data_IF_746267132496
#
_entry.id   IF_746267132496
#
_cell.length_a   1.000
_cell.length_b   1.000
_cell.length_c   1.000
_cell.angle_alpha   90.00
_cell.angle_beta   90.00
_cell.angle_gamma   90.00
#
_symmetry.space_group_name_H-M   'P 1'
#
loop_
_entity.id
_entity.type
_entity.pdbx_description
1 polymer ?
#
# COMPACT_ATOMS: atom_id res chain seq x y z
N UNK A 1 -38.18 -9.65 40.10
CA UNK A 1 -37.02 -9.33 38.74
C UNK A 1 -37.01 -10.23 38.18
N UNK A 2 -37.29 -10.32 36.68
CA UNK A 2 -37.05 -11.39 35.74
C UNK A 2 -35.66 -11.35 35.39
N UNK A 3 -34.62 -12.34 35.32
CA UNK A 3 -33.72 -12.73 34.82
C UNK A 3 -34.16 -12.84 33.25
N UNK A 4 -33.88 -11.67 32.75
CA UNK A 4 -33.31 -12.42 30.97
C UNK A 4 -32.64 -13.10 30.96
N UNK A 5 -32.67 -14.19 31.07
CA UNK A 5 -31.75 -15.53 30.26
C UNK A 5 -31.35 -14.63 29.01
N UNK A 6 -30.25 -14.53 28.49
CA UNK A 6 -29.65 -14.25 27.04
C UNK A 6 -29.62 -15.48 26.18
N UNK A 7 -30.38 -16.02 25.42
CA UNK A 7 -30.21 -17.03 24.82
C UNK A 7 -28.99 -17.33 24.18
N UNK A 8 -28.19 -18.55 24.64
CA UNK A 8 -26.69 -18.90 24.25
C UNK A 8 -27.14 -18.35 22.54
N UNK A 9 -25.59 -17.62 22.28
CA UNK A 9 -25.20 -17.24 20.91
C UNK A 9 -25.11 -18.29 20.17
N UNK A 10 -25.80 -18.35 19.04
CA UNK A 10 -25.99 -19.44 17.83
C UNK A 10 -24.55 -19.68 17.38
N UNK A 11 -24.02 -21.61 17.53
CA UNK A 11 -23.33 -22.07 17.39
C UNK A 11 -22.92 -21.61 15.92
N UNK A 12 -23.73 -21.57 14.85
CA UNK A 12 -23.57 -21.88 13.70
C UNK A 12 -24.40 -20.98 12.94
N UNK A 13 -23.75 -20.27 12.07
CA UNK A 13 -24.24 -18.80 11.25
C UNK A 13 -24.09 -19.64 9.47
N UNK A 14 -25.22 -19.49 8.84
CA UNK A 14 -25.55 -18.94 7.20
C UNK A 14 -24.58 -18.43 7.21
N UNK A 15 -24.00 -18.13 5.38
CA UNK A 15 -23.50 -17.05 5.37
C UNK A 15 -23.52 -17.00 3.71
N UNK A 16 -23.37 -18.03 2.98
CA UNK A 16 -23.76 -17.73 1.57
C UNK A 16 -24.78 -19.22 1.16
N UNK A 17 -25.25 -19.01 -0.33
CA UNK A 17 -26.07 -20.24 -0.62
C UNK A 17 -24.82 -21.14 -1.23
N UNK A 18 -24.83 -22.39 -1.11
CA UNK A 18 -23.85 -23.60 -1.85
C UNK A 18 -23.37 -23.11 -3.05
N UNK A 19 -24.30 -22.54 -3.96
CA UNK A 19 -24.43 -22.51 -5.13
C UNK A 19 -23.89 -21.09 -5.63
N UNK A 20 -23.59 -20.33 -4.50
CA UNK A 20 -22.56 -19.06 -5.13
C UNK A 20 -20.92 -19.12 -4.86
N UNK A 21 -20.63 -20.13 -4.09
CA UNK A 21 -19.51 -20.47 -3.93
C UNK A 21 -19.07 -21.55 -4.45
N UNK A 22 -17.66 -20.78 -5.71
CA UNK A 22 -16.95 -21.38 -6.66
C UNK A 22 -15.62 -21.66 -5.92
N UNK A 23 -14.41 -21.17 -6.96
CA UNK A 23 -13.23 -21.35 -6.71
C UNK A 23 -13.02 -20.12 -6.45
N UNK A 24 -13.71 -19.00 -6.94
CA UNK A 24 -13.60 -17.36 -6.76
C UNK A 24 -13.78 -17.14 -4.85
N UNK A 25 -13.38 -16.95 -4.56
CA UNK A 25 -13.48 -16.14 -2.80
C UNK A 25 -14.53 -15.77 -2.43
N UNK A 26 -15.26 -15.58 -1.97
CA UNK A 26 -16.61 -14.91 -1.36
C UNK A 26 -16.20 -14.38 0.30
N UNK A 27 -16.52 -13.10 -0.01
CA UNK A 27 -16.52 -12.47 1.46
C UNK A 27 -17.56 -12.90 2.00
N UNK A 28 -17.65 -12.99 3.67
CA UNK A 28 -19.00 -13.72 4.38
C UNK A 28 -18.80 -12.69 5.99
N UNK A 29 -19.70 -12.64 6.56
CA UNK A 29 -19.93 -13.07 8.12
C UNK A 29 -20.47 -14.31 8.71
N UNK A 30 -19.66 -14.16 10.02
CA UNK A 30 -19.89 -15.56 10.83
C UNK A 30 -19.85 -15.08 12.28
N UNK A 31 -20.71 -14.43 13.22
CA UNK A 31 -20.64 -14.44 14.87
C UNK A 31 -19.48 -13.37 14.90
N UNK A 32 -19.94 -12.07 14.03
CA UNK A 32 -19.24 -11.27 13.99
C UNK A 32 -17.96 -10.98 13.86
N UNK A 33 -17.61 -11.89 12.90
CA UNK A 33 -16.01 -11.77 12.55
C UNK A 33 -16.40 -12.19 10.62
N UNK A 34 -15.45 -11.71 10.20
CA UNK A 34 -15.20 -11.70 8.52
C UNK A 34 -14.37 -12.62 8.46
N UNK A 35 -14.86 -13.58 7.60
CA UNK A 35 -14.20 -14.92 6.66
C UNK A 35 -14.15 -14.48 5.15
N UNK A 36 -13.73 -15.47 4.34
CA UNK A 36 -13.91 -15.70 3.09
C UNK A 36 -13.73 -17.32 3.27
N UNK A 37 -15.18 -17.63 2.05
CA UNK A 37 -14.86 -19.04 1.52
C UNK A 37 -14.94 -19.40 0.38
N UNK A 38 -14.30 -20.31 -0.48
CA UNK A 38 -13.95 -21.00 -1.37
C UNK A 38 -13.91 -22.06 -1.69
N UNK A 39 -14.19 -23.02 -2.37
CA UNK A 39 -13.77 -24.14 -2.88
C UNK A 39 -12.19 -24.30 -3.71
N UNK A 40 -11.39 -25.02 -3.05
CA UNK A 40 -9.45 -25.04 -3.79
C UNK A 40 -9.67 -26.39 -4.23
N UNK A 41 -10.99 -26.85 -4.85
CA UNK A 41 -11.36 -27.29 -6.24
C UNK A 41 -12.18 -27.28 -6.72
N UNK A 42 -12.71 -27.27 -8.21
CA UNK A 42 -13.75 -27.65 -9.03
C UNK A 42 -14.80 -28.78 -8.20
N UNK A 43 -15.81 -28.20 -7.07
CA UNK A 43 -16.99 -29.24 -6.70
C UNK A 43 -16.57 -29.65 -5.23
N UNK A 44 -15.09 -29.25 -5.10
CA UNK A 44 -14.49 -29.72 -3.88
C UNK A 44 -15.51 -29.35 -2.73
N UNK A 45 -14.98 -29.13 -1.56
CA UNK A 45 -15.81 -29.25 -0.28
C UNK A 45 -15.51 -27.27 -0.26
N UNK A 46 -16.44 -27.19 1.03
CA UNK A 46 -16.19 -25.43 1.17
C UNK A 46 -15.25 -25.16 2.22
N UNK A 47 -14.35 -24.41 2.10
CA UNK A 47 -13.22 -24.14 3.17
C UNK A 47 -13.40 -22.43 3.30
N UNK A 48 -12.98 -21.93 4.78
CA UNK A 48 -13.61 -20.96 4.84
C UNK A 48 -11.93 -20.32 6.23
N UNK A 49 -11.29 -18.81 5.64
CA UNK A 49 -10.09 -18.31 6.09
C UNK A 49 -10.72 -16.96 6.74
N UNK A 50 -9.76 -17.15 7.92
CA UNK A 50 -9.47 -15.32 7.77
C UNK A 50 -9.38 -14.36 6.40
N UNK A 51 -9.74 -13.27 6.00
CA UNK A 51 -10.13 -12.33 5.33
C UNK A 51 -9.20 -11.58 4.99
N UNK A 52 -7.43 -11.51 5.34
CA UNK A 52 -6.44 -11.14 5.15
C UNK A 52 -5.11 -11.78 5.36
N UNK A 53 -4.70 -11.88 4.19
CA UNK A 53 -3.34 -12.33 4.71
C UNK A 53 -2.38 -11.97 5.78
N UNK A 54 -1.81 -13.14 6.43
CA UNK A 54 -1.10 -12.19 7.50
C UNK A 54 0.27 -11.36 7.25
N UNK A 55 0.55 -11.70 6.38
CA UNK A 55 1.85 -11.18 5.51
C UNK A 55 1.65 -9.43 5.28
N UNK A 56 0.67 -8.83 4.64
CA UNK A 56 1.06 -7.42 4.85
C UNK A 56 -0.62 -7.06 4.81
N UNK A 57 -1.14 -7.74 5.79
CA UNK A 57 -3.25 -7.86 5.51
C UNK A 57 -3.83 -7.36 4.24
N UNK A 58 -3.42 -7.96 3.17
CA UNK A 58 -3.98 -8.41 2.12
C UNK A 58 -5.45 -8.55 2.05
N UNK A 59 -6.43 -8.09 1.33
CA UNK A 59 -7.35 -8.85 1.19
C UNK A 59 -7.55 -10.25 0.70
N UNK A 60 -8.04 -11.40 0.60
CA UNK A 60 -7.92 -12.47 0.15
C UNK A 60 -9.31 -12.88 -0.58
N UNK A 61 -9.96 -11.79 -0.81
CA UNK A 61 -11.40 -11.64 -2.16
C UNK A 61 -10.53 -12.02 -3.32
N UNK A 62 -9.64 -10.88 -3.85
CA UNK A 62 -8.77 -11.21 -4.23
C UNK A 62 -8.01 -12.06 -4.72
N UNK A 63 -8.14 -13.30 -4.33
CA UNK A 63 -6.91 -14.50 -4.13
C UNK A 63 -7.48 -15.22 -5.39
N UNK A 64 -6.65 -16.23 -5.84
CA UNK A 64 -6.79 -17.08 -6.87
C UNK A 64 -6.92 -19.03 -6.12
N UNK A 65 -7.40 -19.37 -6.72
CA UNK A 65 -7.15 -21.22 -6.42
C UNK A 65 -6.11 -21.26 -7.61
N UNK A 66 -4.98 -22.04 -6.61
CA UNK A 66 -3.36 -22.40 -7.46
C UNK A 66 -3.06 -24.08 -6.80
N UNK A 67 -3.14 -25.02 -7.77
CA UNK A 67 -2.90 -26.07 -6.96
C UNK A 67 -3.19 -26.76 -5.98
N UNK A 68 -4.28 -26.22 -6.31
CA UNK A 68 -5.39 -26.52 -4.89
C UNK A 68 -4.84 -25.98 -3.60
N UNK A 69 -4.27 -24.75 -3.85
CA UNK A 69 -4.09 -23.83 -2.32
C UNK A 69 -4.56 -22.46 -2.66
N UNK A 70 -5.08 -21.89 -1.74
CA UNK A 70 -5.59 -20.27 -2.12
C UNK A 70 -4.31 -19.62 -1.84
N UNK A 71 -3.92 -18.76 -2.78
CA UNK A 71 -2.77 -18.15 -3.36
C UNK A 71 -3.42 -16.44 -3.15
N UNK A 72 -2.50 -15.66 -2.66
CA UNK A 72 -2.84 -14.34 -1.76
C UNK A 72 -2.45 -13.30 -3.19
N UNK A 73 -3.09 -12.47 -3.35
CA UNK A 73 -2.53 -11.72 -4.74
C UNK A 73 -1.44 -10.97 -4.57
N UNK A 74 -1.22 -10.46 -3.47
CA UNK A 74 -0.39 -9.52 -3.21
C UNK A 74 1.18 -10.01 -3.46
N UNK A 75 1.68 -10.85 -2.84
CA UNK A 75 2.75 -11.54 -2.76
C UNK A 75 2.87 -13.62 -3.18
N UNK A 76 1.72 -13.71 -3.21
CA UNK A 76 1.53 -15.33 -3.91
C UNK A 76 1.81 -16.19 -2.61
N UNK A 77 1.83 -15.81 -1.22
CA UNK A 77 1.88 -17.05 -0.39
C UNK A 77 0.43 -17.81 -0.68
N UNK A 78 0.90 -18.70 -0.21
CA UNK A 78 -0.41 -19.99 -0.53
C UNK A 78 -0.65 -20.67 0.65
N UNK A 79 -2.08 -20.76 1.13
CA UNK A 79 -2.80 -21.90 1.75
C UNK A 79 -3.54 -22.83 1.76
N UNK A 80 -2.97 -24.24 2.36
CA UNK A 80 -3.87 -24.98 2.49
C UNK A 80 -4.97 -24.95 2.81
N UNK A 81 -5.73 -26.29 2.59
CA UNK A 81 -7.04 -26.51 3.28
C UNK A 81 -7.53 -25.93 4.76
N UNK A 82 -6.44 -26.11 5.79
CA UNK A 82 -6.83 -26.18 6.77
C UNK A 82 -5.72 -25.03 7.60
N UNK A 83 -5.77 -23.63 6.42
CA UNK A 83 -5.22 -22.45 7.06
C UNK A 83 -3.37 -22.63 6.85
N UNK A 84 -2.89 -23.74 6.50
CA UNK A 84 -1.43 -23.57 6.97
C UNK A 84 -0.64 -22.75 5.84
N UNK A 85 0.09 -22.18 5.93
CA UNK A 85 0.87 -21.60 4.75
C UNK A 85 1.83 -22.60 4.58
N UNK A 86 1.84 -23.05 3.19
CA UNK A 86 2.69 -24.18 2.43
C UNK A 86 4.08 -23.37 1.21
N UNK A 87 3.91 -22.03 1.00
CA UNK A 87 4.46 -21.43 0.17
C UNK A 87 4.95 -19.95 1.04
N UNK A 88 6.03 -20.10 0.81
CA UNK A 88 6.48 -18.11 0.86
C UNK A 88 7.34 -17.74 -0.29
N UNK A 89 6.81 -17.50 -1.12
CA UNK A 89 8.14 -17.43 -2.50
C UNK A 89 9.51 -16.57 -2.10
N UNK A 90 9.62 -15.50 -1.18
CA UNK A 90 10.58 -14.86 -1.01
C UNK A 90 11.49 -15.89 0.11
N UNK A 91 11.26 -16.04 0.56
CA UNK A 91 12.13 -17.50 1.01
C UNK A 91 12.39 -18.89 0.81
N UNK A 92 11.82 -18.97 -0.73
CA UNK A 92 13.24 -19.95 -1.37
C UNK A 92 12.07 -21.41 -1.25
N UNK A 93 12.20 -22.41 -2.49
CA UNK A 93 11.36 -23.80 -2.30
C UNK A 93 10.67 -24.66 -1.25
N UNK A 94 12.30 -24.36 -0.70
CA UNK A 94 12.15 -25.30 0.78
C UNK A 94 12.30 -25.21 2.26
N UNK A 95 11.94 -23.59 2.15
CA UNK A 95 12.03 -23.03 3.42
C UNK A 95 10.77 -23.06 4.42
N UNK A 96 10.62 -23.33 5.53
CA UNK A 96 9.55 -23.66 6.42
C UNK A 96 8.92 -22.31 6.81
N UNK A 97 8.09 -21.74 6.71
CA UNK A 97 6.87 -20.53 6.91
C UNK A 97 7.22 -20.48 8.07
N UNK A 98 6.87 -19.18 8.42
CA UNK A 98 6.96 -18.95 9.85
C UNK A 98 5.71 -18.97 10.76
N UNK A 99 5.63 -20.30 11.81
CA UNK A 99 3.63 -20.39 12.83
C UNK A 99 3.21 -19.10 12.75
N UNK A 100 3.09 -18.14 13.00
CA UNK A 100 2.37 -17.01 12.62
C UNK A 100 1.66 -16.92 10.99
N UNK A 101 2.24 -17.13 10.06
CA UNK A 101 2.01 -17.36 8.49
C UNK A 101 0.60 -18.21 7.99
N UNK A 102 0.23 -18.66 9.39
CA UNK A 102 -1.19 -19.65 8.72
C UNK A 102 -2.27 -18.66 9.09
N UNK A 103 -3.38 -19.11 7.83
CA UNK A 103 -4.47 -18.59 7.89
C UNK A 103 -5.32 -19.08 9.49
N UNK A 104 -6.24 -18.03 10.04
CA UNK A 104 -7.04 -18.89 10.42
C UNK A 104 -8.19 -19.31 10.10
N UNK A 105 -8.56 -20.28 10.59
CA UNK A 105 -9.66 -21.37 10.59
C UNK A 105 -10.93 -20.93 11.06
N UNK A 106 -12.11 -21.03 10.81
CA UNK A 106 -13.60 -21.28 11.77
C UNK A 106 -13.27 -23.08 12.68
N UNK A 107 -13.66 -22.89 13.57
CA UNK A 107 -13.91 -24.47 14.02
C UNK A 107 -14.37 -25.55 12.95
N UNK A 108 -15.32 -24.90 12.33
CA UNK A 108 -16.33 -25.70 10.97
C UNK A 108 -16.62 -25.39 10.11
N UNK A 109 -16.94 -25.45 9.07
CA UNK A 109 -17.94 -25.18 7.95
C UNK A 109 -18.40 -26.72 7.45
N UNK A 110 -19.48 -26.52 7.26
CA UNK A 110 -20.54 -27.36 6.83
C UNK A 110 -22.13 -26.90 5.87
N UNK A 111 -22.00 -28.06 4.49
CA UNK A 111 -22.80 -27.33 3.56
C UNK A 111 -24.32 -28.27 3.80
N UNK A 112 -25.29 -27.51 4.15
CA UNK A 112 -26.22 -28.23 4.73
C UNK A 112 -27.70 -26.98 4.26
N UNK A 113 -28.85 -27.86 3.57
CA UNK A 113 -29.93 -27.35 3.15
C UNK A 113 -29.87 -26.50 2.26
N UNK A 114 -28.94 -26.12 1.35
CA UNK A 114 -28.15 -24.81 0.12
C UNK A 114 -27.79 -24.13 0.45
N UNK A 115 -27.05 -24.20 2.13
CA UNK A 115 -25.93 -23.04 2.72
C UNK A 115 -24.77 -23.42 3.18
N UNK A 116 -24.02 -22.64 3.43
CA UNK A 116 -22.70 -23.24 3.67
C UNK A 116 -23.20 -22.89 5.02
N UNK A 117 -22.69 -22.92 6.10
CA UNK A 117 -22.79 -22.70 7.22
C UNK A 117 -20.87 -22.59 8.10
N UNK A 118 -21.18 -21.60 9.11
CA UNK A 118 -19.52 -21.77 9.67
C UNK A 118 -19.96 -21.69 11.45
N UNK A 119 -19.42 -22.24 11.60
CA UNK A 119 -19.23 -22.09 13.28
C UNK A 119 -17.88 -21.82 14.12
N UNK A 120 -17.60 -20.63 13.83
CA UNK A 120 -16.21 -19.96 13.91
C UNK A 120 -15.59 -20.15 15.22
N UNK A 121 -16.24 -20.63 16.50
CA UNK A 121 -15.71 -21.32 17.63
C UNK A 121 -16.20 -22.85 17.83
N UNK A 122 -15.20 -23.15 18.73
CA UNK A 122 -15.79 -24.63 19.75
C UNK A 122 -16.95 -24.82 19.62
N UNK A 123 -17.89 -25.57 19.36
CA UNK A 123 -19.41 -25.49 20.19
C UNK A 123 -19.90 -27.39 19.90
N UNK A 124 -20.37 -27.72 21.07
CA UNK A 124 -21.19 -29.41 20.93
C UNK A 124 -22.44 -29.29 20.08
N UNK A 125 -22.67 -28.32 19.37
CA UNK A 125 -23.50 -28.63 18.41
C UNK A 125 -22.65 -29.15 17.36
N UNK A 126 -22.66 -30.22 17.12
CA UNK A 126 -22.39 -31.36 15.81
C UNK A 126 -22.35 -30.85 14.55
N UNK A 127 -23.75 -30.01 14.18
CA UNK A 127 -24.20 -29.99 12.66
C UNK A 127 -25.09 -28.19 12.78
N UNK A 128 -24.79 -27.79 12.01
CA UNK A 128 -26.02 -26.66 11.62
C UNK A 128 -27.63 -26.89 11.90
N UNK A 129 -28.40 -26.32 12.37
CA UNK A 129 -29.56 -25.95 12.22
C UNK A 129 -30.17 -26.55 10.76
N UNK A 130 -31.40 -26.78 10.92
CA UNK A 130 -31.98 -26.73 9.60
C UNK A 130 -32.49 -25.27 8.86
N UNK A 131 -32.05 -25.13 7.65
CA UNK A 131 -32.38 -23.71 7.11
C UNK A 131 -34.20 -23.63 6.84
N UNK A 132 -34.76 -22.60 7.36
CA UNK A 132 -35.64 -22.29 7.03
C UNK A 132 -35.97 -20.97 5.81
N UNK A 133 -37.68 -20.56 5.38
CA UNK A 133 -37.96 -19.65 4.96
C UNK A 133 -37.06 -18.68 5.45
N UNK A 134 -36.96 -18.25 6.54
CA UNK A 134 -36.62 -17.09 6.91
C UNK A 134 -34.71 -17.61 7.38
N UNK A 135 -34.04 -18.39 7.09
CA UNK A 135 -33.03 -18.11 6.80
C UNK A 135 -32.30 -17.10 5.91
N UNK A 136 -31.68 -16.27 6.29
CA UNK A 136 -30.20 -15.09 5.54
C UNK A 136 -29.10 -15.04 6.12
N UNK A 137 -28.48 -14.75 5.09
CA UNK A 137 -26.59 -14.67 5.04
C UNK A 137 -26.14 -13.67 6.64
N UNK A 138 -25.33 -14.26 7.59
CA UNK A 138 -25.25 -13.12 8.28
C UNK A 138 -24.15 -11.92 7.65
N UNK A 139 -24.54 -10.60 8.14
CA UNK A 139 -23.74 -9.54 7.34
C UNK A 139 -22.27 -9.56 7.78
N UNK A 140 -21.19 -9.13 6.95
CA UNK A 140 -19.75 -8.90 6.64
C UNK A 140 -19.96 -7.92 7.81
N UNK A 141 -18.94 -7.84 8.78
CA UNK A 141 -18.71 -6.76 10.20
C UNK A 141 -17.92 -6.03 8.99
N UNK A 142 -17.66 -4.69 9.38
CA UNK A 142 -16.64 -4.28 9.19
C UNK A 142 -15.28 -4.72 9.58
N UNK A 143 -14.01 -4.68 8.87
CA UNK A 143 -12.59 -5.32 9.10
C UNK A 143 -12.05 -4.69 10.76
N UNK A 144 -11.44 -5.31 11.48
CA UNK A 144 -11.10 -4.64 12.62
C UNK A 144 -9.86 -3.23 12.26
N UNK A 145 -9.86 -2.16 12.93
CA UNK A 145 -9.03 -1.36 13.04
C UNK A 145 -7.72 -2.00 12.93
N UNK A 146 -6.74 -1.53 12.57
CA UNK A 146 -5.24 -1.82 13.12
C UNK A 146 -4.94 -1.32 13.68
N UNK A 147 -3.85 -2.53 14.32
CA UNK A 147 -3.25 -1.98 16.07
C UNK A 147 -2.52 -0.83 15.85
N UNK A 148 -2.57 0.18 16.52
CA UNK A 148 -1.19 1.32 16.23
C UNK A 148 -1.79 2.40 15.55
N UNK A 149 -0.82 3.35 15.19
CA UNK A 149 -0.98 4.37 14.22
C UNK A 149 -1.10 4.10 12.56
N UNK A 150 -2.21 4.53 11.87
CA UNK A 150 -1.79 4.56 10.62
C UNK A 150 -1.99 5.97 9.76
N UNK A 151 -0.38 6.12 9.14
CA UNK A 151 -0.52 6.84 8.25
C UNK A 151 -1.40 7.00 6.72
N UNK A 152 -2.31 7.92 6.59
CA UNK A 152 -3.20 8.28 5.76
C UNK A 152 -2.07 9.62 4.90
N UNK A 153 -3.03 10.00 3.60
CA UNK A 153 -2.85 11.10 3.36
C UNK A 153 -2.42 12.39 3.52
N UNK A 154 -3.70 12.59 4.27
CA UNK A 154 -3.69 14.04 5.11
C UNK A 154 -3.29 14.06 6.32
N UNK A 155 -2.38 13.11 7.11
CA UNK A 155 -1.64 12.77 8.43
C UNK A 155 -1.11 14.38 8.36
N UNK A 156 -1.13 15.08 9.18
CA UNK A 156 -0.48 16.46 9.71
C UNK A 156 0.97 16.21 9.55
N UNK A 157 1.63 15.17 10.02
CA UNK A 157 3.23 15.29 10.03
C UNK A 157 3.77 15.32 8.70
N UNK A 158 2.81 15.20 7.57
CA UNK A 158 3.23 15.31 6.39
C UNK A 158 3.42 16.41 5.95
N UNK A 159 3.04 17.49 6.64
CA UNK A 159 3.17 19.25 6.17
C UNK A 159 4.88 19.23 6.36
N UNK A 160 5.60 18.97 7.18
CA UNK A 160 6.92 18.69 7.46
C UNK A 160 7.93 18.09 6.16
N UNK A 161 6.94 18.16 4.95
CA UNK A 161 8.32 17.35 3.78
C UNK A 161 8.08 17.93 2.16
N UNK A 162 8.88 18.07 1.64
CA UNK A 162 8.53 18.64 0.59
C UNK A 162 7.44 17.44 -0.57
N UNK A 163 7.00 18.25 -0.95
CA UNK A 163 6.01 17.62 -2.40
C UNK A 163 5.94 17.78 -3.75
N UNK A 164 6.25 16.85 -4.82
CA UNK A 164 5.84 17.79 -5.77
C UNK A 164 4.26 17.86 -6.46
N UNK A 165 4.47 18.78 -6.38
CA UNK A 165 2.67 19.40 -6.59
C UNK A 165 2.36 19.24 -8.53
N UNK A 166 3.80 19.78 -9.36
CA UNK A 166 3.43 19.95 -10.72
C UNK A 166 4.60 19.87 -11.35
N UNK A 167 4.70 19.24 -12.93
CA UNK A 167 5.79 19.42 -14.06
C UNK A 167 6.29 20.97 -14.01
N UNK A 168 7.34 21.41 -14.04
CA UNK A 168 7.60 22.84 -14.18
C UNK A 168 7.29 23.41 -14.99
N UNK A 169 7.33 23.03 -16.20
CA UNK A 169 6.59 23.23 -17.71
C UNK A 169 5.04 23.64 -17.80
N UNK A 170 4.54 22.66 -16.69
CA UNK A 170 2.66 22.96 -16.93
C UNK A 170 2.75 24.55 -16.16
N UNK A 171 3.61 25.63 -15.66
CA UNK A 171 3.39 26.80 -15.08
C UNK A 171 4.25 27.48 -15.61
N UNK A 172 3.41 27.99 -17.10
CA UNK A 172 3.76 29.30 -18.09
C UNK A 172 4.51 30.31 -17.50
N UNK A 173 5.36 30.93 -17.84
CA UNK A 173 5.77 32.28 -17.70
C UNK A 173 4.54 33.21 -17.38
N UNK A 174 4.12 33.80 -16.27
CA UNK A 174 2.81 34.61 -16.07
C UNK A 174 1.35 33.65 -15.87
N UNK A 175 1.61 32.43 -15.55
CA UNK A 175 0.55 31.79 -15.22
C UNK A 175 0.60 31.24 -13.92
N UNK A 176 -0.54 30.95 -14.06
CA UNK A 176 -1.44 30.29 -12.59
C UNK A 176 -1.51 28.56 -12.91
N UNK A 177 -1.22 28.10 -11.87
CA UNK A 177 -1.86 26.09 -11.68
C UNK A 177 -2.42 26.26 -10.24
N UNK A 178 -3.73 25.86 -10.39
CA UNK A 178 -4.18 25.02 -8.80
C UNK A 178 -4.37 23.51 -8.55
N UNK A 179 -3.29 23.32 -7.42
CA UNK A 179 -3.11 21.68 -7.33
C UNK A 179 -3.86 21.31 -5.67
N UNK A 180 -3.97 19.92 -5.76
CA UNK A 180 -4.34 19.47 -4.75
C UNK A 180 -3.09 19.19 -4.00
N UNK A 181 -3.13 19.14 -2.23
CA UNK A 181 -1.92 18.32 -1.64
C UNK A 181 -2.29 18.66 0.01
N UNK A 182 -2.41 17.39 0.57
CA UNK A 182 -2.53 17.15 1.63
C UNK A 182 -3.96 17.65 2.35
N UNK A 183 -5.11 17.78 1.41
CA UNK A 183 -6.60 17.66 1.91
C UNK A 183 -6.83 19.09 1.49
N UNK A 184 -5.72 20.26 0.60
CA UNK A 184 -6.05 21.44 0.23
C UNK A 184 -5.51 21.76 -0.97
N UNK A 185 -6.30 22.55 -1.18
CA UNK A 185 -5.91 23.35 -2.94
C UNK A 185 -5.23 24.73 -2.13
N UNK A 186 -4.00 24.41 -3.72
CA UNK A 186 -2.71 25.21 -3.42
C UNK A 186 -2.65 26.25 -4.82
N UNK A 187 -2.50 27.74 -5.09
CA UNK A 187 -2.43 28.18 -6.34
C UNK A 187 -0.94 28.81 -6.14
N UNK A 188 -0.48 27.96 -7.41
CA UNK A 188 0.82 28.02 -8.26
C UNK A 188 0.94 29.61 -9.38
N UNK A 189 1.56 30.23 -8.61
CA UNK A 189 1.98 31.50 -9.86
C UNK A 189 3.48 31.84 -10.44
N UNK A 190 3.90 31.99 -11.60
CA UNK A 190 4.78 31.98 -12.27
C UNK A 190 5.19 33.47 -12.82
N UNK A 191 5.95 33.69 -11.57
CA UNK A 191 6.29 35.53 -11.72
C UNK A 191 7.03 36.27 -13.03
N UNK A 192 6.72 36.96 -13.67
CA UNK A 192 7.53 37.64 -14.46
C UNK A 192 8.62 38.45 -14.14
N UNK A 193 9.21 38.63 -13.45
CA UNK A 193 10.28 38.89 -12.65
C UNK A 193 11.23 38.24 -12.72
N UNK A 194 12.40 38.46 -13.59
CA UNK A 194 13.46 37.75 -13.83
C UNK A 194 14.67 38.63 -12.49
N UNK A 195 15.24 37.89 -12.12
CA UNK A 195 16.58 38.27 -11.00
C UNK A 195 17.75 37.71 -11.99
N UNK A 196 18.51 38.25 -11.82
CA UNK A 196 19.87 37.91 -12.18
C UNK A 196 20.63 36.20 -11.81
N UNK A 197 19.79 35.65 -10.70
CA UNK A 197 19.80 34.65 -10.35
C UNK A 197 18.94 33.60 -10.68
N UNK A 198 17.34 34.17 -11.11
CA UNK A 198 16.36 33.44 -11.47
C UNK A 198 16.04 33.91 -13.26
N UNK A 199 16.28 33.16 -14.01
CA UNK A 199 16.38 33.67 -15.81
C UNK A 199 14.76 33.02 -15.65
N UNK A 200 14.04 32.02 -15.18
CA UNK A 200 12.51 31.60 -15.25
C UNK A 200 11.36 32.17 -14.17
N UNK A 201 11.54 33.37 -13.58
CA UNK A 201 11.01 33.88 -12.52
C UNK A 201 11.03 33.13 -11.42
N UNK A 202 10.40 33.95 -10.58
CA UNK A 202 9.74 33.42 -9.06
C UNK A 202 8.64 32.54 -9.02
N UNK A 203 8.67 31.39 -7.96
CA UNK A 203 6.87 30.94 -7.80
C UNK A 203 6.41 31.28 -6.81
N UNK A 204 5.60 32.54 -6.74
CA UNK A 204 4.33 32.56 -5.67
C UNK A 204 3.35 31.30 -5.32
N UNK A 205 2.74 31.12 -4.07
CA UNK A 205 2.48 29.95 -3.83
C UNK A 205 1.10 30.39 -2.73
N UNK A 206 -0.24 30.15 -2.98
CA UNK A 206 -1.19 30.39 -2.52
C UNK A 206 -2.27 29.26 -1.55
N UNK A 207 -2.08 29.15 -0.12
CA UNK A 207 -1.86 29.72 0.76
C UNK A 207 -0.43 29.92 1.16
N UNK A 208 0.53 30.77 1.82
CA UNK A 208 1.75 31.09 1.97
C UNK A 208 2.63 29.40 2.52
N UNK A 209 3.17 29.05 2.63
CA UNK A 209 4.05 27.66 2.25
C UNK A 209 5.75 28.49 3.06
N UNK A 210 5.90 27.26 3.45
CA UNK A 210 7.21 27.36 4.37
C UNK A 210 8.34 27.43 2.89
N UNK A 211 8.26 26.71 1.95
CA UNK A 211 8.84 27.33 0.73
C UNK A 211 8.52 25.96 0.08
N UNK A 212 8.84 27.00 -1.41
CA UNK A 212 8.98 26.33 -2.69
C UNK A 212 10.10 26.16 -3.65
N UNK A 213 10.59 25.27 -4.98
CA UNK A 213 11.68 25.22 -4.96
C UNK A 213 11.32 24.36 -7.17
N UNK A 214 11.97 24.71 -7.58
CA UNK A 214 12.06 23.40 -8.29
C UNK A 214 13.31 22.27 -8.87
N UNK A 215 13.19 21.13 -8.56
CA UNK A 215 13.91 20.10 -8.87
C UNK A 215 13.73 19.18 -9.93
N UNK A 216 14.46 18.68 -10.63
CA UNK A 216 14.03 17.46 -11.53
C UNK A 216 12.61 17.51 -12.13
N UNK A 217 12.70 18.78 -12.66
CA UNK A 217 11.88 19.37 -13.98
C UNK A 217 10.05 19.21 -12.96
N UNK A 218 10.35 19.22 -11.51
CA UNK A 218 8.98 19.43 -10.57
C UNK A 218 9.07 20.77 -10.42
N UNK A 219 8.20 21.28 -9.74
CA UNK A 219 7.78 22.20 -8.77
C UNK A 219 7.37 21.58 -7.69
N UNK A 220 8.23 21.64 -6.52
CA UNK A 220 7.90 21.36 -5.13
C UNK A 220 7.74 22.49 -3.76
N UNK A 221 6.56 21.84 -3.07
CA UNK A 221 5.91 22.76 -2.13
C UNK A 221 6.69 22.08 -0.69
N UNK A 222 7.12 23.14 0.07
CA UNK A 222 7.00 22.53 1.67
C UNK A 222 6.19 23.10 2.40
N UNK A 223 4.96 22.43 2.95
CA UNK A 223 3.85 22.77 3.76
C UNK A 223 4.11 23.77 4.77
N UNK A 224 4.99 23.19 5.51
CA UNK A 224 5.81 23.36 6.70
C UNK A 224 7.37 23.12 6.90
N UNK A 225 8.14 23.42 8.28
CA UNK A 225 9.91 22.99 7.84
C UNK A 225 9.52 21.98 7.55
N UNK A 226 10.60 21.35 6.67
CA UNK A 226 10.75 19.88 6.43
C UNK A 226 11.90 19.45 6.87
N UNK A 227 11.54 18.14 7.85
CA UNK A 227 12.18 17.59 8.40
C UNK A 227 12.99 16.23 7.65
N UNK A 228 12.61 16.31 6.78
CA UNK A 228 13.15 15.26 5.65
C UNK A 228 14.43 15.44 4.67
N UNK A 229 15.20 14.39 4.74
CA UNK A 229 15.71 14.71 3.21
C UNK A 229 15.49 14.15 2.10
N UNK A 230 15.73 15.08 1.33
CA UNK A 230 15.16 14.76 -0.63
C UNK A 230 16.60 13.26 -1.36
N UNK A 231 15.99 12.10 -2.23
CA UNK A 231 16.53 11.64 -2.89
C UNK A 231 17.65 12.13 -3.77
N UNK A 232 18.82 11.34 -3.90
CA UNK A 232 19.65 11.37 -4.67
C UNK A 232 18.72 12.29 -6.08
N UNK A 233 19.97 12.18 -7.34
CA UNK A 233 19.48 12.83 -8.32
C UNK A 233 19.36 11.72 -9.23
N UNK A 234 18.78 11.42 -10.15
CA UNK A 234 18.29 10.64 -11.18
C UNK A 234 19.49 10.20 -12.45
N UNK A 235 19.91 9.33 -12.24
CA UNK A 235 20.94 9.24 -13.04
C UNK A 235 20.92 10.03 -14.51
N UNK A 236 21.86 10.55 -15.25
CA UNK A 236 22.23 11.13 -16.21
C UNK A 236 22.16 10.22 -17.40
N UNK A 237 21.39 10.86 -18.19
CA UNK A 237 21.31 10.40 -19.45
C UNK A 237 20.04 10.67 -20.68
N UNK A 238 19.60 9.56 -21.26
CA UNK A 238 18.21 10.32 -22.09
C UNK A 238 16.72 9.80 -21.27
N UNK A 239 16.03 10.68 -20.56
CA UNK A 239 15.27 10.08 -19.53
C UNK A 239 13.45 11.18 -20.68
N UNK A 240 12.49 10.28 -19.98
CA UNK A 240 11.16 10.95 -20.12
C UNK A 240 10.50 10.48 -18.92
N UNK A 241 9.29 11.75 -18.72
CA UNK A 241 8.51 11.52 -17.29
C UNK A 241 7.25 10.75 -18.04
N UNK A 242 6.22 9.94 -17.62
CA UNK A 242 5.57 9.08 -17.63
C UNK A 242 4.10 9.90 -17.62
N UNK A 243 3.18 9.86 -18.05
CA UNK A 243 1.93 10.46 -18.20
C UNK A 243 1.31 10.38 -16.69
N UNK A 244 0.83 11.45 -16.29
CA UNK A 244 0.47 11.33 -14.40
C UNK A 244 -0.81 10.97 -14.69
N UNK A 245 -0.41 9.65 -13.06
CA UNK A 245 -1.89 9.27 -12.76
C UNK A 245 -1.97 9.40 -11.59
N UNK A 246 -3.31 9.22 -11.23
CA UNK A 246 -4.01 9.16 -10.04
C UNK A 246 -4.86 8.08 -9.76
N UNK A 247 -4.69 7.36 -8.71
CA UNK A 247 -5.27 6.39 -7.38
C UNK A 247 -5.82 6.86 -6.50
N UNK A 248 -6.95 5.71 -5.93
CA UNK A 248 -7.46 5.76 -5.02
C UNK A 248 -6.97 5.54 -3.53
N UNK A 249 -5.35 4.65 -4.33
CA UNK A 249 -4.59 4.26 -3.23
C UNK A 249 -3.96 5.72 -2.03
N UNK A 250 -3.83 5.41 -0.96
CA UNK A 250 -2.96 6.04 0.17
C UNK A 250 -1.45 5.83 -0.21
N UNK A 251 -0.75 7.13 -0.13
CA UNK A 251 0.61 7.14 -1.01
C UNK A 251 1.83 6.74 -0.30
N UNK A 252 1.01 6.12 1.03
CA UNK A 252 2.12 5.23 1.67
C UNK A 252 2.23 3.57 1.48
N UNK A 253 0.35 3.32 1.30
CA UNK A 253 0.16 2.27 0.70
C UNK A 253 0.90 1.76 -0.39
N UNK A 254 0.48 2.80 -1.81
CA UNK A 254 1.41 2.32 -2.72
C UNK A 254 2.52 2.51 -2.51
N UNK A 255 3.83 3.18 -2.15
CA UNK A 255 5.00 3.36 -1.89
C UNK A 255 5.20 1.53 -1.30
N UNK A 256 4.86 0.90 -0.45
CA UNK A 256 5.35 -0.23 0.24
C UNK A 256 4.84 -1.62 -0.50
N UNK A 257 3.63 -1.07 -1.73
CA UNK A 257 3.89 -2.31 -2.09
C UNK A 257 4.35 -1.97 -4.17
N UNK A 258 5.18 -0.85 -4.28
CA UNK A 258 6.38 -0.55 -5.14
C UNK A 258 7.71 -0.96 -5.10
N UNK A 259 7.78 -1.14 -2.86
CA UNK A 259 8.94 -2.15 -2.61
C UNK A 259 8.42 -3.51 -3.24
N UNK A 260 9.60 -4.28 -3.48
CA UNK A 260 10.23 -5.72 -4.03
C UNK A 260 10.99 -5.90 -2.82
N UNK A 261 10.53 -7.16 -2.76
CA UNK A 261 11.43 -7.93 -2.03
C UNK A 261 12.92 -7.52 -2.31
N UNK A 262 13.79 -7.40 -1.05
CA UNK A 262 15.00 -6.65 -1.25
C UNK A 262 15.74 -7.45 0.24
N UNK A 263 17.32 -7.71 0.16
CA UNK A 263 18.24 -7.54 1.13
C UNK A 263 18.92 -6.31 1.15
N UNK A 264 19.82 -6.62 2.57
CA UNK A 264 20.56 -5.77 2.98
C UNK A 264 20.23 -4.31 2.31
N UNK A 265 19.30 -3.68 3.96
CA UNK A 265 18.95 -2.23 4.13
C UNK A 265 19.77 -1.52 5.06
N UNK A 266 19.99 -0.20 4.39
CA UNK A 266 21.17 0.44 5.15
C UNK A 266 20.32 1.57 5.54
N UNK A 267 19.52 2.27 6.52
CA UNK A 267 18.33 2.99 7.49
C UNK A 267 20.02 4.27 7.03
N UNK A 268 19.34 5.80 6.95
CA UNK A 268 19.63 7.01 7.32
C UNK A 268 18.58 8.16 7.40
N UNK A 269 18.72 9.08 7.56
CA UNK A 269 17.92 10.15 8.31
C UNK A 269 16.97 10.49 6.96
N UNK A 270 15.53 10.07 7.44
CA UNK A 270 15.01 10.23 6.63
C UNK A 270 14.19 9.37 5.67
N UNK A 271 15.28 8.39 5.16
CA UNK A 271 15.30 7.44 4.24
C UNK A 271 16.06 5.72 4.69
N UNK A 272 16.27 5.65 3.71
CA UNK A 272 16.93 4.04 3.28
C UNK A 272 17.33 3.53 2.23
N UNK A 273 18.25 2.95 1.72
CA UNK A 273 19.02 2.36 0.78
C UNK A 273 18.46 0.79 0.72
N UNK A 274 18.15 -0.13 -0.37
CA UNK A 274 18.13 -1.76 -0.21
C UNK A 274 18.43 -2.05 -1.66
N UNK A 275 19.24 -3.30 -1.68
CA UNK A 275 19.98 -4.06 -2.97
C UNK A 275 19.07 -4.99 -2.86
N UNK A 276 18.86 -5.82 -4.04
CA UNK A 276 18.24 -6.98 -4.44
C UNK A 276 19.15 -7.97 -5.62
N UNK A 277 19.71 -9.06 -5.87
CA UNK A 277 20.49 -9.66 -6.83
C UNK A 277 19.20 -10.69 -7.18
N UNK A 278 18.48 -11.13 -8.03
CA UNK A 278 18.11 -12.29 -8.49
C UNK A 278 18.84 -13.21 -9.91
N UNK A 279 19.85 -12.31 -10.17
CA UNK A 279 20.94 -13.06 -10.90
C UNK A 279 20.16 -12.80 -12.24
N UNK A 280 18.89 -12.38 -12.69
CA UNK A 280 18.90 -11.77 -13.99
C UNK A 280 18.61 -10.22 -14.14
N UNK A 281 18.56 -9.83 -12.14
CA UNK A 281 18.53 -8.60 -12.72
C UNK A 281 19.19 -7.48 -10.83
N UNK A 282 20.22 -6.83 -11.20
CA UNK A 282 20.69 -5.71 -9.68
C UNK A 282 19.58 -4.46 -9.92
N UNK A 283 19.28 -4.78 -8.49
CA UNK A 283 18.47 -3.58 -7.92
C UNK A 283 18.79 -2.62 -6.54
N UNK A 284 19.02 -1.27 -7.40
CA UNK A 284 19.24 -0.86 -6.13
C UNK A 284 18.26 0.36 -6.08
N UNK A 285 17.61 0.32 -4.68
CA UNK A 285 16.32 1.01 -4.61
C UNK A 285 16.69 2.55 -3.45
N UNK A 286 16.28 3.28 -2.92
CA UNK A 286 16.55 4.35 -2.37
C UNK A 286 15.22 4.77 -1.96
N UNK A 287 14.94 5.22 -0.83
CA UNK A 287 13.66 5.46 -0.61
C UNK A 287 13.85 6.81 0.55
N UNK A 288 12.97 7.51 0.20
CA UNK A 288 13.30 9.23 0.88
C UNK A 288 11.56 9.26 1.92
N UNK A 289 11.78 9.87 2.57
CA UNK A 289 9.97 10.08 3.82
C UNK A 289 10.02 11.35 2.59
N UNK A 290 8.32 11.57 2.40
CA UNK A 290 7.62 10.90 3.06
C UNK A 290 6.95 9.63 1.98
N UNK A 291 7.25 10.16 0.56
CA UNK A 291 6.58 9.28 -0.67
C UNK A 291 7.67 9.70 -1.89
N UNK A 292 9.03 9.30 -1.87
CA UNK A 292 9.62 9.18 -2.93
C UNK A 292 11.19 8.25 -2.53
N UNK A 293 11.09 7.51 -4.12
CA UNK A 293 11.65 6.48 -4.88
C UNK A 293 12.15 6.27 -5.71
N UNK A 294 13.78 6.15 -5.51
CA UNK A 294 14.74 6.26 -6.77
C UNK A 294 14.81 4.86 -6.85
N UNK A 295 14.78 4.50 -8.33
CA UNK A 295 15.54 2.90 -8.37
C UNK A 295 16.18 2.24 -9.26
N UNK A 296 17.54 2.21 -9.24
CA UNK A 296 18.14 1.68 -10.28
C UNK A 296 18.26 0.06 -10.68
N UNK A 297 18.22 0.35 -11.92
CA UNK A 297 18.08 -1.39 -12.52
C UNK A 297 18.92 -1.86 -13.29
N UNK A 298 19.65 -2.51 -12.93
CA UNK A 298 20.99 -3.20 -13.65
C UNK A 298 20.28 -4.87 -14.63
N UNK A 299 19.81 -4.47 -15.50
CA UNK A 299 19.83 -5.85 -16.25
C UNK A 299 20.80 -7.04 -16.30
N UNK A 300 20.84 -8.20 -16.47
CA UNK A 300 21.95 -9.05 -17.33
C UNK A 300 22.10 -8.54 -18.71
N UNK A 301 20.91 -8.27 -19.34
CA UNK A 301 21.36 -8.14 -20.39
C UNK A 301 20.59 -7.04 -20.72
N UNK A 302 21.46 -5.85 -21.51
CA UNK A 302 20.73 -4.71 -22.02
C UNK A 302 21.06 -3.44 -21.15
N UNK A 303 20.58 -1.91 -21.40
CA UNK A 303 21.56 -1.00 -20.67
C UNK A 303 20.67 -1.01 -19.28
N UNK A 304 21.62 -0.49 -18.04
CA UNK A 304 20.98 0.00 -16.92
C UNK A 304 20.20 1.33 -16.89
N UNK A 305 18.78 1.18 -15.93
CA UNK A 305 18.30 2.42 -16.15
C UNK A 305 17.64 3.00 -14.97
N UNK A 306 17.71 4.22 -14.58
CA UNK A 306 16.76 4.78 -13.22
C UNK A 306 15.33 4.84 -13.78
N UNK A 307 14.66 4.62 -12.64
CA UNK A 307 13.07 4.71 -12.27
C UNK A 307 12.88 5.98 -10.85
N UNK A 308 12.44 6.86 -11.14
CA UNK A 308 12.42 7.69 -9.70
C UNK A 308 10.13 7.95 -9.90
N UNK A 309 9.92 7.72 -8.88
CA UNK A 309 8.44 7.57 -8.30
C UNK A 309 8.34 8.43 -7.41
N UNK A 310 7.10 9.16 -7.78
CA UNK A 310 7.29 10.38 -6.41
C UNK A 310 5.60 11.14 -6.11
N UNK A 311 5.47 10.59 -4.97
CA UNK A 311 3.79 10.14 -4.87
C UNK A 311 3.38 11.50 -4.25
N UNK A 312 2.38 11.98 -4.34
CA UNK A 312 2.18 13.27 -4.45
C UNK A 312 0.30 12.71 -3.14
N UNK A 313 0.26 12.73 -2.34
CA UNK A 313 -0.85 12.88 -1.34
C UNK A 313 -1.89 14.06 -1.79
N UNK A 314 -2.86 13.53 -2.79
CA UNK A 314 -3.76 15.10 -3.10
C UNK A 314 -4.89 15.55 -2.12
N UNK A 315 -5.16 14.16 -1.71
CA UNK A 315 -6.68 13.82 -0.65
C UNK A 315 -6.50 12.91 0.12
N UNK A 316 -7.58 12.36 0.76
CA UNK A 316 -7.28 11.15 1.57
C UNK A 316 -7.83 9.93 1.23
N UNK A 317 -8.33 10.11 -0.17
CA UNK A 317 -8.86 9.38 -0.89
C UNK A 317 -8.42 9.29 -2.63
N UNK A 318 -7.28 10.47 -2.30
CA UNK A 318 -6.42 10.66 -3.87
C UNK A 318 -4.49 10.78 -3.74
N UNK A 319 -4.36 10.27 -4.42
CA UNK A 319 -2.79 10.06 -4.68
C UNK A 319 -2.61 10.51 -6.42
N UNK A 320 -1.66 11.40 -6.27
CA UNK A 320 -1.47 11.59 -7.65
C UNK A 320 0.16 11.30 -7.91
N UNK A 321 0.66 10.23 -9.00
CA UNK A 321 1.71 9.83 -9.27
C UNK A 321 2.41 10.33 -10.44
N UNK A 322 3.27 10.71 -9.89
CA UNK A 322 4.67 10.98 -11.37
C UNK A 322 5.83 10.10 -11.17
N UNK A 323 5.98 9.53 -12.19
CA UNK A 323 7.13 8.59 -12.36
C UNK A 323 8.13 9.57 -13.69
N UNK A 324 9.20 9.04 -13.66
CA UNK A 324 10.55 8.81 -14.96
C UNK A 324 11.08 8.06 -14.88
N UNK A 325 11.76 7.97 -16.02
CA UNK A 325 12.56 6.87 -16.43
C UNK A 325 13.43 7.69 -17.33
N UNK A 326 15.07 6.98 -17.10
CA UNK A 326 16.08 7.52 -18.03
C UNK A 326 16.65 6.27 -17.96
N UNK A 327 17.42 6.39 -18.89
CA UNK A 327 18.57 5.16 -19.56
C UNK A 327 20.13 5.28 -19.32
N UNK A 328 21.00 4.84 -18.99
CA UNK A 328 22.44 5.00 -19.15
C UNK A 328 23.04 4.93 -20.40
N UNK A 329 24.17 5.85 -20.87
CA UNK A 329 24.63 5.80 -21.73
C UNK A 329 24.37 6.23 -22.84
N UNK A 330 24.18 5.43 -23.92
CA UNK A 330 24.13 5.66 -25.62
C UNK A 330 23.32 4.94 -25.74
N UNK A 331 21.66 5.00 -24.97
CA UNK A 331 20.52 4.05 -25.44
C UNK A 331 19.95 4.85 -26.04
N UNK A 332 19.53 4.08 -26.50
CA UNK A 332 18.32 4.61 -28.09
C UNK A 332 16.75 4.80 -27.60
N UNK A 333 16.03 5.53 -28.19
CA UNK A 333 14.91 5.77 -27.92
C UNK A 333 14.03 4.97 -27.74
N UNK A 334 13.91 3.57 -28.24
CA UNK A 334 12.95 2.70 -28.42
C UNK A 334 13.51 1.74 -27.01
N UNK A 335 14.38 1.97 -26.27
CA UNK A 335 15.23 1.28 -25.04
C UNK A 335 14.07 2.01 -24.24
N UNK A 336 14.62 3.55 -23.90
CA UNK A 336 13.65 4.21 -23.25
C UNK A 336 12.25 4.24 -23.13
N UNK A 337 11.32 4.05 -24.13
CA UNK A 337 10.19 3.51 -24.49
C UNK A 337 9.83 2.23 -23.77
N UNK A 338 10.52 0.84 -23.87
CA UNK A 338 10.34 -0.10 -23.63
C UNK A 338 10.38 -0.26 -21.98
N UNK A 339 11.43 0.35 -20.99
CA UNK A 339 11.54 1.08 -19.88
C UNK A 339 10.42 1.66 -19.40
N UNK A 340 9.93 2.73 -20.24
CA UNK A 340 8.87 3.55 -19.21
C UNK A 340 7.53 2.61 -19.25
N UNK A 341 7.32 2.04 -20.58
CA UNK A 341 5.99 0.96 -20.77
C UNK A 341 5.75 0.23 -19.87
N UNK A 342 7.27 -0.23 -19.22
CA UNK A 342 7.23 -1.57 -18.32
C UNK A 342 7.00 -1.09 -16.66
N UNK A 343 7.08 0.07 -16.10
CA UNK A 343 7.19 1.25 -15.16
C UNK A 343 5.33 1.69 -15.01
N UNK A 344 5.59 1.69 -16.58
CA UNK A 344 3.80 2.42 -16.38
C UNK A 344 2.84 1.05 -16.06
N UNK A 345 3.37 0.20 -16.94
CA UNK A 345 2.56 -0.97 -16.31
C UNK A 345 2.35 -1.72 -14.96
N UNK A 346 3.58 -1.05 -14.62
CA UNK A 346 3.87 -1.64 -13.10
C UNK A 346 2.90 -1.02 -12.47
N UNK A 347 2.92 0.28 -12.65
CA UNK A 347 2.10 1.60 -11.80
C UNK A 347 0.63 1.29 -11.67
N UNK A 348 0.37 0.83 -13.04
CA UNK A 348 -1.39 0.41 -13.21
C UNK A 348 -1.44 -0.64 -12.98
N UNK A 349 -1.05 -1.84 -12.31
CA UNK A 349 -0.75 -3.05 -11.88
C UNK A 349 -1.17 -3.22 -10.31
N UNK A 350 -0.50 -1.56 -9.81
CA UNK A 350 -0.36 -1.31 -8.39
C UNK A 350 -1.89 -0.47 -8.19
N UNK A 351 -2.68 -0.16 -8.84
CA UNK A 351 -4.28 0.78 -8.64
C UNK A 351 -4.89 -0.07 -8.03
N UNK A 352 -5.46 -0.38 -7.05
CA UNK A 352 -6.62 -1.62 -6.80
C UNK A 352 -7.65 -1.12 -6.72
N UNK A 353 -8.07 -0.82 -7.64
CA UNK A 353 -9.83 0.09 -8.13
C UNK A 353 -10.54 -1.48 -8.47
N UNK A 354 -9.63 -2.31 -8.35
CA UNK A 354 -10.38 -3.85 -8.72
C UNK A 354 -9.99 -4.86 -7.07
N UNK A 355 -9.18 -4.39 -6.00
CA UNK A 355 -8.13 -5.68 -5.76
C UNK A 355 -8.57 -5.85 -4.14
N UNK A 356 -9.67 -5.64 -3.83
CA UNK A 356 -10.27 -5.77 -2.42
C UNK A 356 -9.54 -5.44 -1.22
N UNK A 357 -8.84 -4.24 -0.63
CA UNK A 357 -8.41 -4.03 0.38
C UNK A 357 -9.15 -3.22 1.21
N UNK A 358 -9.28 -4.08 2.48
CA UNK A 358 -10.02 -3.24 3.90
C UNK A 358 -10.48 -2.01 3.92
N UNK A 359 -11.22 -1.89 4.25
CA UNK A 359 -11.52 -0.28 5.11
C UNK A 359 -10.51 -0.20 5.78
N UNK A 360 -9.64 1.20 5.57
CA UNK A 360 -8.40 1.47 6.15
C UNK A 360 -7.35 2.39 5.66
N UNK A 361 -8.08 3.76 5.44
CA UNK A 361 -7.24 4.53 4.37
C UNK A 361 -5.59 5.21 4.60
N UNK A 362 -5.20 4.16 4.68
CA UNK A 362 -3.33 4.59 5.40
C UNK A 362 -3.05 3.44 5.59
N UNK A 363 -1.50 3.65 5.88
CA UNK A 363 -0.60 2.52 5.64
C UNK A 363 -0.29 2.40 7.82
N UNK A 364 -0.60 0.70 8.22
CA UNK A 364 -0.14 0.63 9.47
C UNK A 364 1.53 0.99 9.88
N UNK A 365 1.68 1.65 10.55
CA UNK A 365 2.97 2.41 10.96
C UNK A 365 4.05 1.25 12.29
N UNK A 366 2.91 0.15 13.04
CA UNK A 366 3.41 -0.81 13.88
C UNK A 366 3.49 -2.06 12.81
N UNK A 367 4.08 -2.99 12.62
CA UNK A 367 4.30 -3.98 11.85
C UNK A 367 3.74 -5.23 12.81
N UNK A 368 2.91 -5.09 14.22
CA UNK A 368 2.73 -5.88 14.51
C UNK A 368 1.38 -6.85 14.33
N UNK A 369 0.75 -6.55 13.39
CA UNK A 369 -0.28 -7.21 12.95
C UNK A 369 -0.02 -7.68 11.38
N UNK A 370 1.48 -7.62 11.04
CA UNK A 370 1.70 -8.23 10.18
C UNK A 370 3.03 -9.14 10.25
N UNK A 371 3.05 -10.18 9.14
CA UNK A 371 3.78 -11.16 9.25
C UNK A 371 5.37 -11.26 8.64
N UNK A 372 6.19 -10.16 8.16
CA UNK A 372 7.12 -10.34 7.83
C UNK A 372 7.92 -11.05 7.80
N UNK A 373 9.19 -11.06 6.27
CA UNK A 373 10.00 -12.55 6.27
C UNK A 373 11.44 -11.28 5.88
N UNK A 374 12.41 -12.27 5.75
CA UNK A 374 13.74 -11.49 5.85
C UNK A 374 13.62 -10.49 4.15
N UNK A 375 13.15 -10.75 3.47
CA UNK A 375 12.87 -9.86 2.27
C UNK A 375 12.11 -8.82 2.10
N UNK A 376 11.10 -8.81 3.41
CA UNK A 376 10.24 -7.22 3.68
C UNK A 376 10.95 -6.54 4.29
N UNK A 377 12.03 -7.22 4.34
CA UNK A 377 13.46 -5.76 4.96
C UNK A 377 12.77 -4.26 4.59
N UNK A 378 12.97 -3.70 3.30
CA UNK A 378 12.30 -2.58 3.00
C UNK A 378 10.97 -1.91 3.39
N UNK A 379 9.88 -3.16 3.53
CA UNK A 379 8.58 -2.80 3.85
C UNK A 379 9.04 -2.10 5.34
N UNK A 380 9.76 -3.16 6.07
CA UNK A 380 9.68 -2.63 7.67
C UNK A 380 10.48 -1.29 7.76
N UNK A 381 11.78 -1.01 6.85
CA UNK A 381 12.41 -0.12 7.02
C UNK A 381 11.43 1.53 6.89
N UNK A 382 10.95 1.18 5.55
CA UNK A 382 9.88 1.77 5.39
C UNK A 382 8.82 2.44 6.47
N UNK A 383 8.38 1.69 7.35
CA UNK A 383 7.23 1.84 8.29
C UNK A 383 8.15 2.70 9.46
N UNK A 384 9.02 2.14 9.65
CA UNK A 384 10.24 2.93 10.45
C UNK A 384 9.97 4.44 10.67
N UNK A 385 10.85 4.13 8.87
CA UNK A 385 10.95 6.11 8.28
C UNK A 385 9.71 7.02 8.54
N UNK A 386 8.72 6.64 8.49
CA UNK A 386 7.50 7.23 8.26
C UNK A 386 6.95 7.81 9.28
N UNK A 387 7.45 6.58 10.98
CA UNK A 387 7.03 6.50 12.28
C UNK A 387 7.93 7.62 12.55
N UNK A 388 9.35 7.69 12.30
CA UNK A 388 10.04 8.69 12.71
C UNK A 388 9.63 10.53 12.17
N UNK A 389 9.19 10.38 11.13
CA UNK A 389 8.68 11.53 10.13
C UNK A 389 7.28 11.95 11.16
N UNK A 390 6.57 11.05 11.45
CA UNK A 390 5.42 11.49 12.36
C UNK A 390 5.57 11.68 13.69
N UNK A 391 6.78 10.86 14.23
CA UNK A 391 7.23 11.52 15.43
C UNK A 391 7.60 12.92 15.90
N UNK A 392 8.79 12.95 14.85
CA UNK A 392 9.36 14.37 14.63
C UNK A 392 8.75 15.60 13.94
N UNK A 393 7.47 15.41 13.51
CA UNK A 393 6.75 16.46 13.55
C UNK A 393 6.23 16.99 14.74
N UNK A 394 5.30 15.98 15.17
CA UNK A 394 4.60 16.08 16.39
C UNK A 394 5.24 16.90 17.88
N UNK A 395 6.45 16.53 17.84
CA UNK A 395 7.66 17.20 18.72
C UNK A 395 8.11 18.57 18.43
N UNK A 396 8.29 19.12 17.28
CA UNK A 396 8.35 19.92 16.30
C UNK A 396 6.82 20.80 16.75
N UNK A 397 5.98 20.65 16.20
CA UNK A 397 4.30 21.24 16.37
C UNK A 397 4.28 21.54 18.22
N UNK A 398 4.58 20.77 18.88
CA UNK A 398 4.67 21.19 20.47
C UNK A 398 5.62 22.16 21.08
N UNK A 399 6.48 22.05 20.07
CA UNK A 399 7.86 23.47 20.93
C UNK A 399 7.06 24.39 20.35
N UNK A 400 6.64 24.45 18.98
CA UNK A 400 5.98 25.56 18.52
C UNK A 400 5.02 26.55 19.42
N UNK A 401 3.89 25.41 19.62
CA UNK A 401 2.84 25.75 20.68
C UNK A 401 3.48 26.49 22.17
N UNK A 402 4.31 25.53 22.48
CA UNK A 402 4.93 26.01 23.81
C UNK A 402 5.70 27.61 23.57
N UNK A 403 6.35 27.85 22.33
CA UNK A 403 7.40 28.84 22.50
C UNK A 403 6.12 30.02 22.48
N UNK A 404 4.59 29.93 21.30
CA UNK A 404 3.89 31.07 21.09
C UNK A 404 3.00 31.21 22.57
N UNK A 405 2.82 30.12 23.32
CA UNK A 405 2.14 30.04 25.04
C UNK A 405 3.15 31.45 25.72
N UNK A 406 4.47 31.40 25.76
CA UNK A 406 5.68 31.67 26.44
C UNK A 406 5.72 33.21 25.65
N UNK A 407 5.25 33.57 24.67
CA UNK A 407 5.31 34.51 24.30
C UNK A 407 3.81 35.79 24.29
#
# INVERSE_FOLDING_TARGET
MASSRSLPAPAWFPVARAADVGTTPVQVGAGGRAWVVVRLHPRGEVTAFSPQCPHRRTGLVGAAVVDGALQCPGHGWRFAADGRCTVVPGLGTHAVPPPRADLATPWAVEERDGWVWIAPDRTAQQRPPRATAATTAEPVPAPPAPSGPVLDNVAPGLAHAWHPVAAADQLAPGGWLSVRLLGRTWTLERTLERTLERRDGGIAVQPGTWGVREREGMVWIAPARPLTTDLGSAGAGRAQWLPPMRTATPAAVLLDALLGAGAQVQTSRGGFTSTRDDGDRRTRTEVAAPFQLLRRVEPAQGPAHWELVLLQPEDADSTRVHARVSVEGRATRPELTTAALRLQDQLTRLDPLDRGRSSGGGLPLTPRDEVHVATDAPGVALRAVLADLVVAARTTDQEEDDDVAAA
#
